data_IF_277660936284
#
_entry.id   IF_277660936284
#
_cell.length_a   1.000
_cell.length_b   1.000
_cell.length_c   1.000
_cell.angle_alpha   90.00
_cell.angle_beta   90.00
_cell.angle_gamma   90.00
#
_symmetry.space_group_name_H-M   'P 1'
#
loop_
_entity.id
_entity.type
_entity.pdbx_description
1 polymer ?
#
# COMPACT_ATOMS: atom_id res chain seq x y z
N UNK A 1 -19.73 18.15 51.02
CA UNK A 1 -19.17 18.92 49.67
C UNK A 1 -18.57 18.37 49.43
N UNK A 2 -18.71 17.38 48.38
CA UNK A 2 -17.30 17.54 47.03
C UNK A 2 -17.25 17.13 45.97
N UNK A 3 -17.59 17.81 44.76
CA UNK A 3 -18.06 18.27 43.95
C UNK A 3 -16.76 17.06 42.60
N UNK A 4 -17.03 15.83 42.24
CA UNK A 4 -16.03 15.27 41.27
C UNK A 4 -16.01 16.11 39.71
N UNK A 5 -15.15 16.99 39.69
CA UNK A 5 -14.37 17.55 38.47
C UNK A 5 -14.29 16.21 37.13
N UNK A 6 -14.95 16.01 36.47
CA UNK A 6 -14.96 14.81 34.99
C UNK A 6 -14.18 15.95 34.24
N UNK A 7 -13.49 15.83 34.05
CA UNK A 7 -11.82 16.30 33.02
C UNK A 7 -12.74 15.59 31.99
N UNK A 8 -13.46 16.18 30.93
CA UNK A 8 -13.62 15.43 29.35
C UNK A 8 -12.71 15.96 28.38
N UNK A 9 -11.43 15.11 27.95
CA UNK A 9 -10.96 15.35 27.23
C UNK A 9 -10.97 15.33 25.85
N UNK A 10 -12.00 16.48 25.19
CA UNK A 10 -12.52 16.41 23.66
C UNK A 10 -10.72 16.07 22.99
N UNK A 11 -10.70 14.84 22.49
CA UNK A 11 -9.64 14.50 21.73
C UNK A 11 -9.99 14.81 20.43
N UNK A 12 -9.54 15.99 20.13
CA UNK A 12 -9.63 16.63 18.74
C UNK A 12 -8.90 16.04 17.70
N UNK A 13 -9.20 14.47 17.31
CA UNK A 13 -8.96 13.89 15.94
C UNK A 13 -8.28 14.50 14.98
N UNK A 14 -7.04 14.75 14.58
CA UNK A 14 -6.64 15.48 13.28
C UNK A 14 -7.59 14.78 11.98
N UNK A 15 -8.36 16.01 11.45
CA UNK A 15 -9.19 16.05 10.11
C UNK A 15 -8.26 15.92 9.21
N UNK A 16 -7.40 15.07 9.06
CA UNK A 16 -6.10 15.02 8.03
C UNK A 16 -7.65 14.91 6.90
N UNK A 17 -8.10 16.21 6.25
CA UNK A 17 -8.81 15.96 4.90
C UNK A 17 -7.65 17.08 4.05
N UNK A 18 -6.38 15.99 3.53
CA UNK A 18 -5.26 16.18 3.09
C UNK A 18 -5.46 17.72 2.08
N UNK A 19 -4.57 19.18 2.14
CA UNK A 19 -4.63 20.08 1.48
C UNK A 19 -3.49 19.80 0.50
N UNK A 20 -3.14 18.45 -0.31
CA UNK A 20 -2.17 18.26 -0.85
C UNK A 20 -2.48 19.46 -1.83
N UNK A 21 -1.14 20.46 -1.88
CA UNK A 21 -1.46 21.60 -3.14
C UNK A 21 -0.78 20.79 -4.42
N UNK A 22 -1.17 20.41 -5.45
CA UNK A 22 -0.75 19.78 -6.85
C UNK A 22 -0.01 20.98 -7.31
N UNK A 23 0.56 20.29 -8.37
CA UNK A 23 0.92 21.81 -9.34
C UNK A 23 -0.05 21.70 -10.62
N UNK A 24 -1.37 21.13 -10.49
CA UNK A 24 -2.59 21.33 -11.32
C UNK A 24 -3.19 22.61 -10.77
N UNK A 25 -4.07 23.15 -11.58
CA UNK A 25 -4.89 24.47 -11.28
C UNK A 25 -6.04 24.19 -10.61
N UNK A 26 -6.45 22.58 -10.94
CA UNK A 26 -7.63 22.18 -10.28
C UNK A 26 -7.33 21.37 -8.34
N UNK A 27 -8.38 20.93 -7.71
CA UNK A 27 -7.90 20.25 -6.56
C UNK A 27 -8.51 18.91 -6.78
N UNK A 28 -7.96 18.17 -6.36
CA UNK A 28 -8.71 16.02 -6.83
C UNK A 28 -9.38 16.22 -5.73
N UNK A 29 -10.38 15.70 -5.86
CA UNK A 29 -12.00 15.29 -5.14
C UNK A 29 -11.61 14.00 -4.52
N UNK A 30 -10.91 12.99 -4.77
CA UNK A 30 -10.41 11.84 -4.88
C UNK A 30 -9.25 12.10 -3.53
N UNK A 31 -9.54 11.58 -2.01
CA UNK A 31 -8.38 11.98 -0.94
C UNK A 31 -7.84 10.29 -1.68
N UNK A 32 -6.22 10.45 -1.14
CA UNK A 32 -5.77 9.02 -1.26
C UNK A 32 -6.51 7.81 -0.25
N UNK A 33 -6.50 6.54 -0.71
CA UNK A 33 -6.97 5.81 -0.43
C UNK A 33 -6.27 5.35 0.76
N UNK A 34 -6.47 5.29 2.27
CA UNK A 34 -6.14 4.88 3.40
C UNK A 34 -5.60 3.33 3.55
N UNK A 35 -6.36 2.59 3.19
CA UNK A 35 -5.62 0.99 2.94
C UNK A 35 -4.68 0.88 2.44
N UNK A 36 -4.02 1.88 0.98
CA UNK A 36 -2.50 1.25 0.65
C UNK A 36 -1.55 2.13 1.20
N UNK A 37 -1.93 2.96 2.90
CA UNK A 37 -0.91 3.69 3.32
C UNK A 37 -0.57 2.35 4.38
N UNK A 38 -1.27 0.62 4.59
CA UNK A 38 -1.02 -0.22 5.25
C UNK A 38 0.18 -0.93 4.32
N UNK A 39 0.87 -1.70 5.12
CA UNK A 39 1.86 -2.81 4.22
C UNK A 39 1.54 -3.72 3.85
N UNK A 40 1.29 -4.37 2.56
CA UNK A 40 0.76 -5.49 1.85
C UNK A 40 1.47 -6.38 2.72
N UNK A 41 0.35 -7.36 3.08
CA UNK A 41 0.94 -8.54 3.63
C UNK A 41 -0.22 -10.02 2.74
N UNK A 42 0.55 -11.04 2.68
CA UNK A 42 0.23 -12.30 1.79
C UNK A 42 0.08 -13.63 2.65
N UNK A 43 -0.80 -14.04 3.10
CA UNK A 43 -0.54 -15.44 4.10
C UNK A 43 0.38 -16.55 3.30
N UNK A 44 1.26 -17.22 3.99
CA UNK A 44 1.86 -18.48 4.03
C UNK A 44 0.66 -19.42 3.68
N UNK A 45 0.62 -20.29 2.63
CA UNK A 45 -0.13 -21.30 2.07
C UNK A 45 0.64 -22.63 1.10
N UNK A 46 0.00 -23.27 1.38
CA UNK A 46 0.74 -24.79 0.31
C UNK A 46 -0.49 -24.91 -0.34
N UNK A 47 -0.58 -24.63 -2.05
CA UNK A 47 -1.42 -24.76 -2.56
C UNK A 47 -1.55 -25.67 -3.50
N UNK A 48 -2.27 -26.94 -3.10
CA UNK A 48 -2.53 -28.20 -3.58
C UNK A 48 -3.37 -28.17 -4.56
N UNK A 49 -4.34 -27.67 -5.06
CA UNK A 49 -5.30 -27.52 -5.75
C UNK A 49 -5.22 -27.63 -7.21
N UNK A 50 -5.83 -27.81 -8.35
CA UNK A 50 -5.51 -27.53 -9.99
C UNK A 50 -4.72 -26.77 -10.08
N UNK A 51 -4.03 -25.72 -9.51
CA UNK A 51 -3.60 -24.42 -9.72
C UNK A 51 -4.67 -22.87 -9.12
N UNK A 52 -3.45 -21.99 -9.30
CA UNK A 52 -2.44 -22.33 -9.31
C UNK A 52 -1.38 -22.82 -8.11
N UNK A 53 0.00 -23.08 -8.43
CA UNK A 53 0.93 -23.77 -7.85
C UNK A 53 1.92 -22.79 -6.97
N UNK A 54 2.27 -23.23 -5.95
CA UNK A 54 3.55 -22.83 -5.41
C UNK A 54 4.80 -22.17 -6.17
N UNK A 55 5.17 -21.20 -5.93
CA UNK A 55 6.43 -20.83 -7.13
C UNK A 55 7.69 -21.55 -6.56
N UNK A 56 8.34 -22.04 -7.42
CA UNK A 56 9.70 -21.89 -7.03
C UNK A 56 10.66 -21.04 -6.22
N UNK A 57 11.65 -21.37 -5.78
CA UNK A 57 12.73 -20.54 -5.10
C UNK A 57 12.91 -19.75 -6.10
N UNK A 58 13.50 -20.03 -7.31
CA UNK A 58 14.21 -19.44 -8.63
C UNK A 58 12.57 -18.39 -8.99
N UNK A 59 12.60 -19.41 -9.26
CA UNK A 59 11.22 -18.33 -9.84
C UNK A 59 10.52 -17.04 -9.38
N UNK A 60 10.55 -17.05 -7.83
CA UNK A 60 10.37 -15.77 -7.09
C UNK A 60 11.43 -15.24 -6.99
N UNK A 61 12.54 -15.40 -7.05
CA UNK A 61 13.96 -14.63 -6.50
C UNK A 61 14.01 -13.78 -8.24
N UNK A 62 13.47 -14.22 -9.14
CA UNK A 62 13.31 -13.67 -10.60
C UNK A 62 12.60 -12.54 -10.42
N UNK A 63 11.71 -12.85 -9.94
CA UNK A 63 10.30 -11.68 -9.73
C UNK A 63 10.83 -10.07 -9.05
N UNK A 64 11.59 -10.42 -8.45
CA UNK A 64 12.54 -9.15 -7.64
C UNK A 64 13.51 -8.31 -8.51
N UNK A 65 14.19 -8.97 -9.85
CA UNK A 65 14.75 -7.97 -10.63
C UNK A 65 14.44 -7.18 -10.85
N UNK A 66 15.60 -5.80 -11.13
CA UNK A 66 15.22 -4.33 -11.59
C UNK A 66 14.59 -5.10 -13.22
N UNK A 67 13.91 -3.90 -13.68
CA UNK A 67 13.20 -4.07 -15.13
C UNK A 67 14.64 -3.60 -15.85
N UNK A 68 14.46 -4.75 -17.05
CA UNK A 68 15.16 -3.98 -18.11
C UNK A 68 14.47 -3.53 -19.58
N UNK A 69 15.06 -2.87 -20.52
CA UNK A 69 14.36 -2.48 -21.81
C UNK A 69 13.31 -3.10 -22.10
N UNK A 70 12.84 -3.63 -22.53
CA UNK A 70 11.69 -4.58 -23.58
C UNK A 70 12.42 -5.00 -24.72
N UNK A 71 13.01 -3.94 -25.18
CA UNK A 71 13.40 -4.35 -26.51
C UNK A 71 15.57 -4.18 -26.06
N UNK A 72 15.80 -4.83 -25.28
CA UNK A 72 16.90 -4.26 -24.79
C UNK A 72 18.11 -5.48 -25.92
N UNK A 73 18.96 -5.09 -26.58
CA UNK A 73 20.11 -5.64 -27.66
C UNK A 73 20.07 -7.56 -27.77
N UNK A 74 20.56 -7.30 -25.90
CA UNK A 74 21.66 -8.97 -25.64
C UNK A 74 19.68 -9.62 -26.08
N UNK A 75 18.32 -9.25 -25.83
CA UNK A 75 17.02 -10.23 -25.71
C UNK A 75 16.49 -10.20 -27.24
N UNK A 76 17.38 -9.74 -28.15
CA UNK A 76 16.98 -9.97 -29.89
C UNK A 76 18.28 -10.47 -30.47
N UNK A 77 18.27 -11.06 -31.22
CA UNK A 77 19.26 -11.46 -31.77
C UNK A 77 19.34 -10.78 -33.11
#
# INVERSE_FOLDING_TARGET
MFQALVKAKAALGPRAAGWVRTMASNQLLVAPPKALLKPLSVPTRLLLGPGPSNLSPRTMAAGGLQMIRAMHKEMYP
#
